data_IF_201751390365
#
_entry.id   IF_201751390365
#
_cell.length_a   1.000
_cell.length_b   1.000
_cell.length_c   1.000
_cell.angle_alpha   90.00
_cell.angle_beta   90.00
_cell.angle_gamma   90.00
#
_symmetry.space_group_name_H-M   'P 1'
#
loop_
_entity.id
_entity.type
_entity.pdbx_description
1 polymer ?
#
# COMPACT_ATOMS: atom_id res chain seq x y z
N UNK A 1 8.10 7.37 29.74
CA UNK A 1 8.17 5.96 28.66
C UNK A 1 8.86 6.86 27.56
N UNK A 2 10.48 7.07 27.68
CA UNK A 2 11.55 7.27 26.73
C UNK A 2 11.63 6.79 25.27
N UNK A 3 10.96 5.61 25.34
CA UNK A 3 10.49 5.04 24.10
C UNK A 3 9.29 5.21 23.38
N UNK A 4 8.45 6.07 23.76
CA UNK A 4 6.96 6.27 23.17
C UNK A 4 7.16 7.74 22.49
N UNK A 5 7.74 7.63 21.26
CA UNK A 5 7.52 8.89 20.25
C UNK A 5 6.19 9.04 19.65
N UNK A 6 5.39 10.77 20.02
CA UNK A 6 4.44 10.66 19.75
C UNK A 6 4.43 10.97 18.03
N UNK A 7 3.62 10.58 16.98
CA UNK A 7 3.65 11.87 15.74
C UNK A 7 2.96 12.63 15.41
N UNK A 8 3.02 13.25 16.95
CA UNK A 8 2.73 14.93 16.46
C UNK A 8 2.47 15.72 15.65
N UNK A 9 3.60 16.18 14.82
CA UNK A 9 3.59 17.05 13.36
C UNK A 9 2.57 15.75 12.53
N UNK A 10 2.47 14.58 12.82
CA UNK A 10 1.62 14.46 11.28
C UNK A 10 0.33 14.35 11.80
N UNK A 11 0.33 14.64 12.72
CA UNK A 11 -1.44 14.67 13.87
C UNK A 11 -1.63 16.31 13.14
N UNK A 12 -1.10 16.99 13.75
CA UNK A 12 -1.03 18.45 13.36
C UNK A 12 -1.23 18.69 11.53
N UNK A 13 -0.44 18.04 10.84
CA UNK A 13 -0.40 17.86 9.09
C UNK A 13 -1.69 17.40 9.00
N UNK A 14 -2.16 16.28 9.00
CA UNK A 14 -3.82 15.83 8.83
C UNK A 14 -4.91 16.87 9.73
N UNK A 15 -4.85 17.30 10.73
CA UNK A 15 -5.68 17.94 11.13
C UNK A 15 -5.83 19.27 10.67
N UNK A 16 -4.57 20.26 10.13
CA UNK A 16 -4.06 21.47 9.51
C UNK A 16 -5.28 21.19 8.21
N UNK A 17 -5.14 20.28 7.72
CA UNK A 17 -6.35 20.29 6.08
C UNK A 17 -7.80 20.69 6.45
N UNK A 18 -8.25 20.14 7.81
CA UNK A 18 -9.57 21.22 8.22
C UNK A 18 -9.84 22.47 8.10
N UNK A 19 -8.38 23.06 8.93
CA UNK A 19 -8.20 24.52 8.16
C UNK A 19 -8.55 25.41 6.46
N UNK A 20 -7.82 24.38 6.34
CA UNK A 20 -7.81 24.40 4.39
C UNK A 20 -9.13 24.79 4.04
N UNK A 21 -9.71 23.43 4.12
CA UNK A 21 -11.00 23.27 3.69
C UNK A 21 -12.20 24.28 4.14
N UNK A 22 -11.89 25.14 5.37
CA UNK A 22 -12.80 25.88 6.24
C UNK A 22 -12.28 27.23 5.15
N UNK A 23 -10.82 27.50 4.78
CA UNK A 23 -10.43 28.55 3.70
C UNK A 23 -11.19 28.45 2.60
N UNK A 24 -11.36 27.15 1.88
CA UNK A 24 -11.76 27.22 0.52
C UNK A 24 -13.21 27.57 0.41
N UNK A 25 -14.30 27.26 1.65
CA UNK A 25 -15.32 27.25 1.96
C UNK A 25 -16.21 28.71 2.11
N UNK A 26 -15.29 29.60 3.14
CA UNK A 26 -15.07 30.94 3.60
C UNK A 26 -15.70 31.41 2.21
N UNK A 27 -14.06 31.37 1.16
CA UNK A 27 -14.09 32.11 0.03
C UNK A 27 -15.06 31.45 -1.26
N UNK A 28 -15.52 30.92 -1.23
CA UNK A 28 -16.47 30.22 -2.04
C UNK A 28 -18.30 30.94 -1.61
N UNK A 29 -18.64 30.97 -0.12
CA UNK A 29 -19.39 31.71 0.41
C UNK A 29 -19.29 33.53 -0.21
N UNK A 30 -18.09 33.94 0.23
CA UNK A 30 -17.92 35.41 0.10
C UNK A 30 -18.37 35.73 -1.67
N UNK A 31 -17.88 34.90 -2.45
CA UNK A 31 -18.29 34.49 -3.92
C UNK A 31 -19.64 34.48 -4.24
N UNK A 32 -20.18 33.79 -3.61
CA UNK A 32 -21.87 32.91 -3.94
C UNK A 32 -22.79 34.29 -3.96
N UNK A 33 -23.48 34.54 -5.00
CA UNK A 33 -24.57 35.79 -5.25
C UNK A 33 -23.69 37.11 -5.80
N UNK A 34 -22.86 37.32 -5.36
CA UNK A 34 -21.75 38.29 -5.98
C UNK A 34 -22.35 39.09 -6.97
N UNK A 35 -22.68 40.41 -7.00
CA UNK A 35 -22.99 40.87 -8.52
C UNK A 35 -21.35 41.48 -9.33
N UNK A 36 -21.85 41.95 -10.30
CA UNK A 36 -20.87 41.96 -11.24
C UNK A 36 -19.92 43.71 -10.97
N UNK A 37 -19.11 43.28 -11.32
CA UNK A 37 -18.19 44.42 -10.80
C UNK A 37 -17.26 44.61 -9.64
N UNK A 38 -16.74 45.85 -8.72
CA UNK A 38 -16.06 45.47 -7.77
C UNK A 38 -17.05 45.40 -6.86
N UNK A 39 -17.04 44.62 -5.08
CA UNK A 39 -17.20 44.91 -4.10
C UNK A 39 -16.24 44.55 -2.86
N UNK A 40 -16.60 45.53 -1.93
CA UNK A 40 -15.39 45.60 -0.84
C UNK A 40 -15.62 44.38 -0.30
N UNK A 41 -16.75 43.20 -0.48
CA UNK A 41 -16.65 41.88 0.38
C UNK A 41 -15.18 41.04 -0.38
N UNK A 42 -14.67 41.62 -1.84
CA UNK A 42 -13.46 41.06 -1.76
C UNK A 42 -11.93 41.50 -1.56
N UNK A 43 -12.33 42.24 -0.20
CA UNK A 43 -11.19 42.39 0.63
C UNK A 43 -10.75 41.49 1.47
N UNK A 44 -11.64 40.45 1.69
CA UNK A 44 -11.33 39.18 2.82
C UNK A 44 -10.56 37.97 1.61
N UNK A 45 -10.46 38.26 0.86
CA UNK A 45 -10.07 37.10 -0.27
C UNK A 45 -8.38 36.67 0.53
N UNK A 46 -7.45 37.92 0.56
CA UNK A 46 -6.47 37.83 0.76
C UNK A 46 -6.00 36.93 1.86
N UNK A 47 -6.60 37.63 2.77
CA UNK A 47 -6.48 36.72 4.36
C UNK A 47 -6.56 35.38 4.07
N UNK A 48 -8.12 34.60 3.40
CA UNK A 48 -8.21 33.40 3.34
C UNK A 48 -7.35 33.12 2.51
N UNK A 49 -6.40 33.51 1.35
CA UNK A 49 -5.55 32.66 0.59
C UNK A 49 -4.29 32.24 1.60
N UNK A 50 -3.90 33.71 1.84
CA UNK A 50 -2.42 33.83 2.54
C UNK A 50 -2.50 32.46 3.68
N UNK A 51 -3.29 32.57 4.25
CA UNK A 51 -3.50 31.79 5.39
C UNK A 51 -3.63 30.41 5.15
N UNK A 52 -4.45 30.01 3.95
CA UNK A 52 -3.92 28.76 3.53
C UNK A 52 -3.08 28.21 2.93
N UNK A 53 -2.13 29.26 1.89
CA UNK A 53 -1.03 29.31 1.70
C UNK A 53 0.30 28.82 2.64
N UNK A 54 0.07 29.65 3.63
CA UNK A 54 1.37 29.43 4.84
C UNK A 54 0.93 28.28 5.75
N UNK A 55 -0.41 27.77 5.75
CA UNK A 55 -0.71 26.22 6.30
C UNK A 55 -0.29 25.09 5.39
N UNK A 56 -0.41 25.22 3.93
CA UNK A 56 0.08 24.48 3.29
C UNK A 56 1.47 24.21 2.89
N UNK A 57 2.10 25.38 2.87
CA UNK A 57 3.92 25.74 2.83
C UNK A 57 4.50 24.87 4.53
N UNK A 58 3.94 24.90 5.73
CA UNK A 58 4.59 25.05 7.01
C UNK A 58 4.20 22.92 6.76
N UNK A 59 3.23 22.44 6.26
CA UNK A 59 3.18 21.28 6.26
C UNK A 59 3.80 20.23 5.23
N UNK A 60 3.80 21.24 4.35
CA UNK A 60 4.57 20.25 3.26
C UNK A 60 5.94 20.38 3.76
N UNK A 61 6.50 21.52 4.20
CA UNK A 61 8.23 21.75 4.84
C UNK A 61 8.29 20.87 5.65
N UNK A 62 7.34 20.62 6.62
CA UNK A 62 7.62 19.58 7.83
C UNK A 62 7.38 18.18 7.37
N UNK A 63 6.26 17.43 6.29
CA UNK A 63 6.22 16.30 5.70
C UNK A 63 7.73 16.09 4.66
N UNK A 64 8.60 17.12 4.70
CA UNK A 64 9.62 16.64 3.76
C UNK A 64 10.96 16.54 4.89
N UNK A 65 10.94 17.36 5.98
CA UNK A 65 11.71 16.84 7.26
C UNK A 65 11.66 15.40 7.99
N UNK A 66 10.15 15.34 8.06
CA UNK A 66 9.80 13.55 8.47
C UNK A 66 10.40 13.24 7.60
N UNK A 67 9.99 12.93 6.14
CA UNK A 67 10.22 11.18 5.47
C UNK A 67 11.66 11.44 5.53
N UNK A 68 12.34 12.61 5.59
CA UNK A 68 14.13 12.73 5.22
C UNK A 68 14.65 11.83 6.54
N UNK A 69 13.84 12.42 7.60
CA UNK A 69 14.39 12.12 8.94
C UNK A 69 13.65 10.29 9.63
N UNK A 70 13.33 10.11 8.43
CA UNK A 70 12.66 8.52 9.01
C UNK A 70 13.69 7.63 8.81
N UNK A 71 13.49 6.44 9.70
CA UNK A 71 14.52 5.37 9.75
C UNK A 71 13.48 4.22 10.28
N UNK A 72 13.89 3.08 8.82
CA UNK A 72 13.12 1.72 9.01
C UNK A 72 13.60 1.04 9.94
N UNK A 73 13.55 0.11 10.92
CA UNK A 73 14.15 -1.46 11.29
C UNK A 73 13.51 -2.32 10.61
N UNK A 74 14.07 -2.55 10.51
CA UNK A 74 14.63 -3.99 8.96
C UNK A 74 13.64 -5.44 9.52
N UNK A 75 14.69 -5.57 11.21
CA UNK A 75 14.82 -6.40 11.97
C UNK A 75 13.13 -6.61 11.98
N UNK A 76 12.66 -5.48 12.36
CA UNK A 76 11.09 -5.51 13.23
C UNK A 76 10.06 -5.78 11.69
N UNK A 77 10.27 -5.39 10.92
CA UNK A 77 9.52 -5.18 9.59
C UNK A 77 9.53 -7.04 8.91
N UNK A 78 11.06 -7.46 8.51
CA UNK A 78 10.77 -8.52 8.00
C UNK A 78 10.43 -9.96 8.52
N UNK A 79 10.39 -10.03 10.10
CA UNK A 79 9.52 -11.48 10.51
C UNK A 79 7.69 -11.04 10.38
N UNK A 80 7.63 -9.81 9.46
CA UNK A 80 6.32 -9.81 9.93
C UNK A 80 5.60 -9.64 8.21
N UNK A 81 6.30 -9.65 7.30
CA UNK A 81 6.40 -9.70 6.09
C UNK A 81 5.29 -10.63 5.61
N UNK A 82 5.62 -11.93 6.29
CA UNK A 82 5.48 -13.46 6.13
C UNK A 82 3.98 -14.04 6.75
N UNK A 83 3.57 -12.73 7.52
CA UNK A 83 2.68 -13.10 8.38
C UNK A 83 1.08 -12.75 8.02
N UNK A 84 0.10 -13.83 8.13
CA UNK A 84 -1.39 -13.46 7.86
C UNK A 84 -1.54 -13.87 6.26
N UNK A 85 -0.87 -14.72 5.75
CA UNK A 85 -0.68 -15.06 4.41
C UNK A 85 -0.42 -14.36 3.65
N UNK A 86 0.07 -13.44 3.03
CA UNK A 86 -0.25 -12.17 2.23
C UNK A 86 0.21 -12.53 1.11
N UNK A 87 1.09 -13.92 0.81
CA UNK A 87 1.54 -14.50 -0.38
C UNK A 87 0.19 -15.50 -1.05
N UNK A 88 -0.95 -15.64 0.02
CA UNK A 88 -2.40 -16.93 -0.70
C UNK A 88 -2.35 -16.04 -1.89
N UNK A 89 -2.59 -14.63 -2.61
CA UNK A 89 -3.11 -14.47 -3.80
C UNK A 89 -2.14 -14.76 -4.45
N UNK A 90 -1.14 -14.75 -4.37
CA UNK A 90 0.08 -15.53 -5.41
C UNK A 90 0.22 -16.72 -5.59
N UNK A 91 0.00 -17.66 -4.82
CA UNK A 91 -0.53 -19.03 -4.97
C UNK A 91 -1.30 -19.09 -5.79
N UNK A 92 -2.92 -18.63 -5.84
CA UNK A 92 -3.94 -18.41 -6.33
C UNK A 92 -3.86 -18.31 -7.53
N UNK A 93 -2.96 -17.29 -8.01
CA UNK A 93 -2.57 -16.96 -9.23
C UNK A 93 -1.49 -18.27 -9.76
N UNK A 94 -0.56 -18.47 -9.45
CA UNK A 94 0.05 -19.56 -9.89
C UNK A 94 -0.57 -20.64 -10.31
N UNK A 95 -1.42 -21.21 -9.44
CA UNK A 95 -2.17 -22.55 -9.57
C UNK A 95 -2.72 -21.93 -11.30
N UNK A 96 -3.45 -20.79 -11.58
CA UNK A 96 -3.68 -19.80 -12.35
C UNK A 96 -3.22 -20.42 -13.83
N UNK A 97 -1.84 -19.97 -13.45
CA UNK A 97 -0.12 -20.10 -14.88
C UNK A 97 -0.67 -21.71 -14.96
N UNK A 98 -0.79 -22.80 -13.96
CA UNK A 98 -0.42 -24.20 -14.42
C UNK A 98 -2.13 -24.51 -14.81
N UNK A 99 -2.66 -23.51 -15.10
CA UNK A 99 -4.29 -23.76 -15.83
C UNK A 99 -5.53 -24.30 -15.06
N UNK A 100 -5.36 -24.40 -13.88
CA UNK A 100 -6.40 -24.09 -12.75
C UNK A 100 -7.61 -23.20 -12.79
N UNK A 101 -8.58 -23.22 -12.99
CA UNK A 101 -9.92 -21.81 -13.00
C UNK A 101 -9.73 -21.17 -11.74
N UNK A 102 -9.68 -20.08 -11.78
CA UNK A 102 -9.48 -18.57 -10.48
C UNK A 102 -10.21 -19.16 -9.48
N UNK A 103 -12.00 -19.71 -9.56
CA UNK A 103 -12.55 -19.90 -8.75
C UNK A 103 -12.17 -21.31 -8.15
N UNK A 104 -11.32 -21.83 -8.43
CA UNK A 104 -10.94 -23.59 -7.79
C UNK A 104 -9.42 -22.91 -7.36
N UNK A 105 -9.00 -21.94 -7.65
CA UNK A 105 -7.40 -21.76 -6.97
C UNK A 105 -7.83 -21.28 -6.14
N UNK A 106 -8.45 -20.08 -5.95
CA UNK A 106 -8.60 -19.89 -4.89
C UNK A 106 -9.39 -20.68 -3.81
N UNK A 107 -10.59 -21.46 -3.80
CA UNK A 107 -11.10 -22.15 -2.98
C UNK A 107 -10.00 -22.88 -2.57
N UNK A 108 -9.09 -23.55 -3.31
CA UNK A 108 -7.66 -24.85 -2.63
C UNK A 108 -7.10 -23.90 -2.14
N UNK A 109 -6.56 -22.59 -1.88
CA UNK A 109 -5.80 -21.92 -0.74
C UNK A 109 -6.88 -21.64 0.07
N UNK A 110 -7.56 -21.10 0.22
CA UNK A 110 -8.37 -20.86 1.29
C UNK A 110 -8.71 -22.14 2.04
N UNK A 111 -8.30 -23.30 1.69
CA UNK A 111 -8.45 -24.61 2.15
C UNK A 111 -6.83 -24.48 3.24
N UNK A 112 -5.92 -24.48 2.21
CA UNK A 112 -4.68 -24.48 2.87
C UNK A 112 -4.42 -23.52 3.92
N UNK A 113 -4.77 -22.32 3.57
CA UNK A 113 -4.57 -21.20 4.43
C UNK A 113 -5.50 -21.95 5.82
N UNK A 114 -6.71 -22.59 5.95
CA UNK A 114 -7.11 -22.79 6.68
C UNK A 114 -6.60 -24.06 7.95
N UNK A 115 -5.55 -24.51 7.11
CA UNK A 115 -4.84 -25.98 7.64
C UNK A 115 -3.86 -25.55 8.24
N UNK A 116 -3.41 -24.06 7.98
CA UNK A 116 -1.61 -23.78 8.56
C UNK A 116 -2.35 -23.14 9.80
N UNK A 117 -3.53 -22.36 9.66
CA UNK A 117 -4.26 -21.57 11.37
C UNK A 117 -4.55 -22.68 11.90
N UNK A 118 -4.86 -24.19 11.62
CA UNK A 118 -5.66 -25.27 12.54
C UNK A 118 -4.23 -25.82 13.07
N UNK A 119 -3.51 -25.89 11.67
CA UNK A 119 -1.61 -26.70 12.35
C UNK A 119 -0.77 -25.74 13.34
N UNK A 120 -1.57 -24.08 13.89
CA UNK A 120 -0.59 -23.41 13.96
C UNK A 120 0.70 -23.01 13.49
N UNK A 121 0.75 -23.30 11.65
CA UNK A 121 1.66 -22.33 10.93
C UNK A 121 1.25 -20.78 10.62
N UNK A 122 2.60 -20.31 10.19
CA UNK A 122 2.46 -18.62 10.14
C UNK A 122 2.55 -18.59 8.64
N UNK A 123 2.69 -19.55 7.58
CA UNK A 123 3.20 -18.79 6.63
C UNK A 123 2.79 -20.13 5.76
N UNK A 124 2.38 -19.98 4.42
CA UNK A 124 2.47 -21.01 3.18
C UNK A 124 2.95 -22.30 2.84
N UNK A 125 4.47 -21.27 3.01
CA UNK A 125 6.06 -21.82 2.88
C UNK A 125 6.03 -23.15 3.77
N UNK A 126 5.69 -23.07 4.43
CA UNK A 126 5.86 -24.25 6.13
C UNK A 126 4.80 -25.86 5.47
N UNK A 127 3.99 -25.97 4.47
CA UNK A 127 3.17 -26.66 3.65
C UNK A 127 4.21 -27.35 2.98
N UNK A 128 4.21 -28.59 2.65
CA UNK A 128 4.97 -29.96 2.30
C UNK A 128 4.26 -29.86 1.18
N UNK A 129 5.11 -30.19 -0.23
CA UNK A 129 4.23 -30.68 -1.50
C UNK A 129 3.59 -31.56 -1.44
N UNK A 130 3.94 -32.53 -0.56
CA UNK A 130 2.46 -33.43 -0.39
C UNK A 130 1.29 -32.56 0.14
N UNK A 131 1.09 -31.80 1.15
CA UNK A 131 -0.20 -30.80 1.62
C UNK A 131 -0.90 -30.14 0.76
N UNK A 132 0.39 -30.03 -0.28
CA UNK A 132 -0.17 -28.64 -1.01
C UNK A 132 -0.92 -29.89 -2.72
N UNK A 133 -0.40 -30.89 -2.62
CA UNK A 133 -1.04 -31.80 -4.07
C UNK A 133 -2.30 -32.70 -3.47
N UNK A 134 -2.20 -32.91 -1.82
CA UNK A 134 -3.56 -33.23 -1.53
C UNK A 134 -4.65 -32.20 -1.68
N UNK A 135 -4.53 -31.14 -1.64
CA UNK A 135 -5.32 -29.96 -1.62
C UNK A 135 -5.45 -30.05 -3.01
N UNK A 136 -4.89 -30.05 -4.00
CA UNK A 136 -5.27 -30.13 -5.69
C UNK A 136 -6.33 -31.11 -6.03
N UNK A 137 -5.89 -32.47 -5.30
CA UNK A 137 -6.43 -33.91 -5.49
C UNK A 137 -8.23 -33.73 -5.19
N UNK A 138 -8.18 -33.38 -3.90
CA UNK A 138 -9.89 -32.76 -2.60
C UNK A 138 -10.49 -31.87 -4.04
N UNK A 139 -9.82 -31.27 -5.13
CA UNK A 139 -10.62 -30.12 -5.46
C UNK A 139 -10.72 -30.52 -6.83
N UNK A 140 -10.86 -32.00 -6.98
CA UNK A 140 -10.75 -32.40 -8.37
C UNK A 140 -9.72 -32.06 -9.46
N UNK A 141 -8.27 -31.52 -9.57
CA UNK A 141 -7.58 -30.85 -10.39
C UNK A 141 -6.58 -31.90 -10.05
N UNK A 142 -6.48 -33.02 -10.85
CA UNK A 142 -5.42 -34.06 -10.64
C UNK A 142 -4.58 -33.73 -12.06
N UNK A 143 -4.78 -32.65 -13.05
CA UNK A 143 -3.96 -32.39 -14.25
C UNK A 143 -2.69 -31.80 -14.10
N UNK A 144 -2.68 -31.61 -12.34
CA UNK A 144 -1.51 -30.56 -12.14
C UNK A 144 -0.97 -31.27 -10.79
N UNK A 145 0.62 -31.15 -11.12
CA UNK A 145 1.27 -31.74 -10.13
C UNK A 145 2.19 -30.32 -9.46
N UNK A 146 2.24 -30.14 -8.25
CA UNK A 146 2.96 -29.04 -8.02
C UNK A 146 4.74 -29.66 -7.21
N UNK A 147 6.01 -28.70 -8.09
CA UNK A 147 6.72 -29.18 -7.85
C UNK A 147 7.85 -27.82 -7.03
N UNK A 148 8.59 -28.17 -6.04
CA UNK A 148 9.68 -27.32 -5.81
C UNK A 148 9.38 -25.76 -6.28
N UNK A 149 9.14 -25.59 -7.18
CA UNK A 149 8.15 -24.60 -8.00
C UNK A 149 7.44 -23.49 -7.69
N UNK A 150 6.68 -24.22 -6.27
CA UNK A 150 5.75 -23.23 -6.03
C UNK A 150 5.56 -22.60 -4.73
N UNK A 151 7.33 -22.98 -4.70
CA UNK A 151 7.56 -22.37 -2.92
C UNK A 151 8.43 -20.82 -3.73
N UNK A 152 8.67 -20.80 -5.15
CA UNK A 152 9.21 -19.30 -5.85
C UNK A 152 7.73 -18.44 -6.14
N UNK A 153 6.43 -19.20 -5.89
CA UNK A 153 5.46 -18.33 -5.38
C UNK A 153 5.03 -17.45 -3.92
N UNK A 154 5.72 -17.85 -2.76
CA UNK A 154 5.67 -17.63 -2.12
C UNK A 154 6.25 -16.99 -1.14
N UNK A 155 5.96 -16.34 0.00
CA UNK A 155 6.59 -15.16 0.64
C UNK A 155 6.86 -13.88 -0.21
N UNK A 156 7.09 -12.66 0.92
CA UNK A 156 6.65 -11.36 0.21
C UNK A 156 8.06 -11.21 -0.90
N UNK A 157 8.98 -11.40 -0.97
CA UNK A 157 10.30 -10.86 -1.38
C UNK A 157 9.97 -11.87 -2.85
N UNK A 158 9.30 -12.90 -3.21
CA UNK A 158 9.39 -13.76 -4.33
C UNK A 158 7.78 -12.94 -5.03
N UNK A 159 7.22 -12.50 -3.91
CA UNK A 159 5.84 -11.87 -4.83
C UNK A 159 5.90 -10.76 -5.18
N UNK A 160 7.23 -9.41 -4.10
CA UNK A 160 7.74 -8.36 -5.34
C UNK A 160 8.28 -8.86 -6.34
N UNK A 161 8.85 -10.25 -6.73
CA UNK A 161 10.23 -10.01 -7.84
C UNK A 161 9.39 -10.63 -8.82
N UNK A 162 7.82 -11.13 -8.73
CA UNK A 162 7.14 -11.64 -9.84
C UNK A 162 5.95 -10.53 -10.22
N UNK A 163 6.01 -9.53 -9.69
CA UNK A 163 4.98 -8.60 -9.60
C UNK A 163 5.70 -7.62 -10.55
N UNK A 164 5.86 -7.47 -12.07
CA UNK A 164 6.72 -7.15 -13.07
C UNK A 164 5.25 -5.72 -13.47
N UNK A 165 4.22 -6.00 -13.40
CA UNK A 165 3.45 -4.95 -14.28
C UNK A 165 3.83 -3.02 -13.82
N UNK A 166 3.45 -2.54 -14.99
CA UNK A 166 3.47 -1.12 -14.74
C UNK A 166 3.05 -0.79 -13.40
N UNK A 167 4.20 0.27 -12.73
CA UNK A 167 3.51 0.62 -11.32
C UNK A 167 3.79 -0.18 -10.27
N UNK A 168 4.32 -1.97 -10.83
CA UNK A 168 4.50 -2.50 -9.13
C UNK A 168 5.73 -2.20 -8.81
N UNK A 169 5.42 -2.82 -7.21
CA UNK A 169 6.38 -2.16 -6.12
C UNK A 169 7.71 -2.55 -6.02
N UNK A 170 8.16 -3.27 -6.87
CA UNK A 170 9.48 -3.60 -6.86
C UNK A 170 9.99 -4.21 -8.18
N UNK A 171 11.20 -4.91 -8.17
CA UNK A 171 12.08 -4.94 -9.11
C UNK A 171 11.95 -3.56 -11.02
N UNK A 172 12.19 -4.27 -11.74
CA UNK A 172 12.21 -2.90 -12.82
C UNK A 172 11.19 -1.87 -12.59
N UNK A 173 10.12 -2.33 -12.70
CA UNK A 173 8.99 -1.45 -12.64
C UNK A 173 9.24 -0.20 -11.54
N UNK A 174 9.65 -0.33 -10.48
CA UNK A 174 9.98 0.46 -9.58
C UNK A 174 11.03 1.30 -9.46
N UNK A 175 12.33 0.34 -9.98
CA UNK A 175 13.50 1.04 -10.40
C UNK A 175 13.35 2.53 -11.93
N UNK A 176 12.70 1.95 -12.87
CA UNK A 176 11.84 2.47 -14.06
C UNK A 176 11.40 3.89 -13.36
N UNK A 177 10.45 3.78 -12.44
CA UNK A 177 9.38 5.15 -11.75
C UNK A 177 10.12 5.62 -10.70
N UNK A 178 11.29 5.35 -10.05
CA UNK A 178 12.07 5.64 -9.18
C UNK A 178 12.79 7.15 -10.26
N UNK A 179 13.64 6.44 -11.61
CA UNK A 179 14.62 6.61 -12.52
C UNK A 179 13.90 8.14 -13.12
N UNK A 180 12.21 8.15 -13.32
CA UNK A 180 11.41 9.02 -14.16
C UNK A 180 11.19 9.95 -13.44
N UNK A 181 11.33 9.42 -11.95
CA UNK A 181 11.02 10.55 -11.10
C UNK A 181 11.78 11.70 -10.63
N UNK A 182 13.47 10.73 -10.51
CA UNK A 182 14.59 11.65 -9.99
C UNK A 182 15.06 12.18 -11.65
N UNK A 183 14.44 12.05 -13.07
CA UNK A 183 14.58 12.88 -14.01
C UNK A 183 13.48 14.01 -13.48
N UNK A 184 12.35 13.82 -13.68
CA UNK A 184 11.61 15.07 -13.42
C UNK A 184 11.59 16.43 -12.63
N UNK A 185 12.17 15.16 -11.67
CA UNK A 185 12.76 16.65 -10.35
C UNK A 185 14.24 17.46 -10.51
N UNK A 186 15.02 16.05 -11.53
CA UNK A 186 16.73 17.31 -11.42
C UNK A 186 17.30 16.67 -10.48
N UNK A 187 16.95 15.55 -10.08
CA UNK A 187 17.83 14.81 -8.46
C UNK A 187 18.47 13.64 -9.19
#
# INVERSE_FOLDING_TARGET
MPQKRNPDMLELIRGRCGNVYGDLFALMTILKGLPIGYNRDLQEDKRIVFRAYDTVSSCLTMAAAIVNSASYDKEKIEPTLDRGFLDATSLAEYLVTKGVPFRTAHHIVGTLVAKCEKDGKHALSQLSLDEFNEALKSHSVQSVTLTNEVYESLGAKNVVKRYQSAGAAGGKPFEEQLNSWKERLGV
#
